data_IF_375029574958
#
_entry.id   IF_375029574958
#
_cell.length_a   1.000
_cell.length_b   1.000
_cell.length_c   1.000
_cell.angle_alpha   90.00
_cell.angle_beta   90.00
_cell.angle_gamma   90.00
#
_symmetry.space_group_name_H-M   'P 1'
#
loop_
_entity.id
_entity.type
_entity.pdbx_description
1 polymer ?
#
# COMPACT_ATOMS: atom_id res chain seq x y z
N UNK A 1 -16.51 12.62 27.77
CA UNK A 1 -16.19 11.14 27.60
C UNK A 1 -15.02 10.86 26.43
N UNK A 2 -14.13 10.93 27.33
CA UNK A 2 -12.69 10.89 27.08
C UNK A 2 -13.11 9.45 26.13
N UNK A 3 -13.16 9.47 24.82
CA UNK A 3 -12.94 8.50 23.89
C UNK A 3 -11.34 7.58 24.01
N UNK A 4 -11.01 6.60 24.80
CA UNK A 4 -9.83 6.01 24.38
C UNK A 4 -9.41 5.68 23.30
N UNK A 5 -8.87 6.77 22.31
CA UNK A 5 -8.67 6.51 21.39
C UNK A 5 -7.77 5.60 21.16
N UNK A 6 -6.32 6.25 22.25
CA UNK A 6 -5.43 5.35 22.53
C UNK A 6 -5.42 3.59 22.54
N UNK A 7 -6.49 3.52 23.60
CA UNK A 7 -6.62 2.03 23.77
C UNK A 7 -6.92 1.51 22.40
N UNK A 8 -8.01 1.88 21.49
CA UNK A 8 -8.80 1.84 20.50
C UNK A 8 -8.34 1.41 19.26
N UNK A 9 -6.89 1.98 19.30
CA UNK A 9 -5.95 1.84 18.19
C UNK A 9 -5.19 0.59 18.35
N UNK A 10 -4.63 0.60 19.98
CA UNK A 10 -4.01 -0.48 20.32
C UNK A 10 -4.62 -2.07 20.26
N UNK A 11 -5.77 -1.75 20.63
CA UNK A 11 -6.62 -3.13 20.56
C UNK A 11 -6.62 -3.26 18.59
N UNK A 12 -6.87 -2.52 18.11
CA UNK A 12 -7.34 -2.39 16.83
C UNK A 12 -6.09 -3.21 16.33
N UNK A 13 -4.88 -2.40 16.23
CA UNK A 13 -3.32 -2.96 16.11
C UNK A 13 -3.05 -4.69 16.18
N UNK A 14 -3.59 -5.16 17.78
CA UNK A 14 -3.37 -6.11 18.12
C UNK A 14 -4.62 -7.18 17.46
N UNK A 15 -5.48 -6.58 17.00
CA UNK A 15 -6.60 -7.71 16.84
C UNK A 15 -6.19 -7.75 14.63
N UNK A 16 -5.30 -6.99 14.21
CA UNK A 16 -4.73 -7.08 13.18
C UNK A 16 -3.47 -7.89 12.78
N UNK A 17 -2.54 -8.08 14.11
CA UNK A 17 -1.68 -8.64 14.21
C UNK A 17 -2.14 -10.46 14.48
N UNK A 18 -3.47 -10.34 15.17
CA UNK A 18 -3.90 -11.75 15.50
C UNK A 18 -4.75 -12.01 14.16
N UNK A 19 -5.19 -11.78 13.31
CA UNK A 19 -6.20 -11.70 12.32
C UNK A 19 -4.96 -11.78 11.23
N UNK A 20 -3.84 -11.16 10.77
CA UNK A 20 -2.56 -11.80 10.28
C UNK A 20 -1.64 -12.97 10.28
N UNK A 21 -1.42 -13.34 12.18
CA UNK A 21 -1.17 -14.86 12.41
C UNK A 21 -2.01 -15.72 12.19
N UNK A 22 -3.47 -15.77 12.23
CA UNK A 22 -4.43 -16.69 11.89
C UNK A 22 -5.67 -16.03 11.13
N UNK A 23 -4.68 -15.67 10.07
CA UNK A 23 -5.86 -15.59 9.16
C UNK A 23 -6.23 -16.60 7.81
N UNK A 24 -6.58 -18.15 8.59
CA UNK A 24 -6.72 -18.82 8.31
C UNK A 24 -8.43 -19.14 8.62
N UNK A 25 -8.59 -18.75 10.19
CA UNK A 25 -10.12 -18.65 10.96
C UNK A 25 -10.60 -17.52 10.74
N UNK A 26 -10.56 -16.12 9.87
CA UNK A 26 -11.22 -15.39 9.88
C UNK A 26 -12.36 -15.35 9.03
N UNK A 27 -13.52 -15.16 10.19
CA UNK A 27 -15.17 -15.30 10.17
C UNK A 27 -16.14 -15.26 8.86
N UNK A 28 -15.02 -14.68 7.90
CA UNK A 28 -16.11 -13.94 6.34
C UNK A 28 -15.01 -14.60 5.36
N UNK A 29 -13.79 -15.53 5.54
CA UNK A 29 -12.77 -15.81 4.11
C UNK A 29 -12.99 -16.99 4.36
N UNK A 30 -14.12 -17.75 4.48
CA UNK A 30 -13.89 -19.34 4.59
C UNK A 30 -13.82 -20.10 3.59
N UNK A 31 -12.69 -20.96 2.94
CA UNK A 31 -12.23 -21.58 1.90
C UNK A 31 -13.05 -23.06 1.52
N UNK A 32 -13.91 -22.74 1.03
CA UNK A 32 -15.11 -23.64 0.24
C UNK A 32 -13.82 -24.90 -0.58
N UNK A 33 -13.85 -26.10 -1.05
CA UNK A 33 -13.16 -27.51 -1.36
C UNK A 33 -12.96 -26.60 -3.20
N UNK A 34 -13.87 -26.31 -3.04
CA UNK A 34 -14.13 -25.83 -4.92
C UNK A 34 -12.78 -24.43 -5.11
N UNK A 35 -12.77 -23.23 -4.10
CA UNK A 35 -11.76 -22.70 -4.50
C UNK A 35 -10.35 -22.47 -4.17
N UNK A 36 -9.83 -23.82 -3.34
CA UNK A 36 -9.10 -24.48 -3.30
C UNK A 36 -7.88 -25.10 -4.99
N UNK A 37 -9.07 -25.46 -5.68
CA UNK A 37 -8.71 -25.45 -7.29
C UNK A 37 -8.49 -24.49 -8.70
N UNK A 38 -8.99 -23.47 -7.95
CA UNK A 38 -9.15 -21.93 -9.32
C UNK A 38 -8.30 -21.37 -9.23
N UNK A 39 -7.10 -21.69 -8.44
CA UNK A 39 -6.09 -20.73 -8.97
C UNK A 39 -5.11 -21.03 -10.17
N UNK A 40 -5.59 -20.16 -11.51
CA UNK A 40 -5.15 -20.17 -12.59
C UNK A 40 -3.40 -19.65 -12.54
N UNK A 41 -2.61 -20.72 -13.10
CA UNK A 41 -1.15 -20.41 -13.27
C UNK A 41 -0.96 -19.86 -14.43
N UNK A 42 -0.56 -18.99 -14.63
CA UNK A 42 -0.43 -18.02 -15.79
C UNK A 42 1.07 -17.57 -15.88
N UNK A 43 2.27 -18.41 -16.48
CA UNK A 43 3.73 -17.96 -16.16
C UNK A 43 3.50 -16.72 -17.44
N UNK A 44 3.18 -16.87 -18.23
CA UNK A 44 3.26 -16.15 -18.91
C UNK A 44 3.02 -14.32 -18.39
N UNK A 45 1.92 -14.40 -17.37
CA UNK A 45 1.64 -13.28 -16.63
C UNK A 45 2.41 -12.94 -15.62
N UNK A 46 2.43 -13.65 -15.15
CA UNK A 46 3.58 -13.82 -13.96
C UNK A 46 5.12 -12.95 -14.25
N UNK A 47 5.46 -13.84 -15.06
CA UNK A 47 7.26 -13.47 -15.66
C UNK A 47 6.82 -12.05 -16.10
N UNK A 48 5.91 -11.59 -16.82
CA UNK A 48 5.75 -10.38 -17.84
C UNK A 48 6.05 -9.28 -16.47
N UNK A 49 5.20 -9.66 -15.45
CA UNK A 49 5.12 -8.85 -14.09
C UNK A 49 6.00 -8.41 -13.33
N UNK A 50 6.87 -9.28 -13.28
CA UNK A 50 8.32 -9.48 -12.65
C UNK A 50 9.16 -8.48 -13.43
N UNK A 51 9.55 -9.14 -14.46
CA UNK A 51 10.15 -7.95 -15.38
C UNK A 51 9.85 -7.20 -15.83
N UNK A 52 8.70 -6.56 -15.46
CA UNK A 52 8.29 -4.99 -15.89
C UNK A 52 8.45 -4.07 -14.78
N UNK A 53 8.47 -5.00 -13.41
CA UNK A 53 8.84 -4.33 -11.76
C UNK A 53 9.87 -3.84 -11.76
N UNK A 54 10.23 -4.83 -12.05
CA UNK A 54 12.23 -5.30 -11.79
C UNK A 54 12.55 -4.15 -12.74
N UNK A 55 11.89 -3.52 -14.03
CA UNK A 55 12.75 -2.92 -14.67
C UNK A 55 12.73 -1.02 -14.13
N UNK A 56 10.93 -0.79 -13.76
CA UNK A 56 10.76 0.18 -13.30
C UNK A 56 11.14 0.47 -12.20
N UNK A 57 11.28 -0.29 -11.27
CA UNK A 57 12.29 -0.18 -9.24
C UNK A 57 13.42 -0.01 -9.98
N UNK A 58 14.49 -0.62 -10.83
CA UNK A 58 15.38 -0.12 -11.13
C UNK A 58 15.71 1.49 -12.01
N UNK A 59 14.50 1.63 -12.75
CA UNK A 59 14.83 3.22 -12.74
C UNK A 59 14.69 4.17 -11.58
N UNK A 60 13.40 3.95 -11.08
CA UNK A 60 12.83 4.64 -9.56
C UNK A 60 14.64 4.57 -8.76
N UNK A 61 15.37 3.92 -8.43
CA UNK A 61 16.41 3.73 -7.96
C UNK A 61 17.34 4.42 -8.45
N UNK A 62 17.40 4.99 -9.80
CA UNK A 62 18.15 5.43 -10.25
C UNK A 62 18.03 6.95 -10.35
N UNK A 63 16.56 7.20 -9.90
CA UNK A 63 16.33 8.78 -10.19
C UNK A 63 16.42 9.52 -8.89
N UNK A 64 16.19 8.32 -7.52
CA UNK A 64 16.19 8.53 -6.25
C UNK A 64 17.49 8.63 -5.67
N UNK A 65 18.71 8.07 -6.59
CA UNK A 65 20.29 8.17 -6.29
C UNK A 65 20.69 9.39 -6.98
N UNK A 66 20.40 10.05 -8.20
CA UNK A 66 20.19 11.12 -8.67
C UNK A 66 20.14 12.43 -8.10
N UNK A 67 18.70 12.36 -7.30
CA UNK A 67 18.15 13.39 -6.38
C UNK A 67 18.82 13.44 -5.03
N UNK A 68 19.89 12.33 -4.95
CA UNK A 68 20.07 12.40 -3.35
C UNK A 68 21.47 13.60 -3.20
N UNK A 69 21.85 14.40 -4.62
CA UNK A 69 23.18 15.27 -4.49
C UNK A 69 22.59 16.39 -3.86
N UNK A 70 23.74 16.93 -3.10
CA UNK A 70 23.91 17.50 -1.75
C UNK A 70 22.75 19.07 -2.71
N UNK A 71 22.82 19.70 -3.44
CA UNK A 71 22.68 20.70 -4.19
C UNK A 71 21.03 20.31 -4.57
N UNK A 72 20.50 19.57 -4.92
CA UNK A 72 18.80 19.28 -4.93
C UNK A 72 18.37 19.38 -3.83
N UNK A 73 18.64 18.88 -2.48
CA UNK A 73 18.20 18.52 -1.52
C UNK A 73 17.97 20.41 -0.63
N UNK A 74 18.14 21.09 -0.91
CA UNK A 74 18.78 22.77 -0.33
C UNK A 74 16.70 22.94 -0.54
N UNK A 75 15.96 22.73 -1.83
CA UNK A 75 14.59 22.83 -2.07
C UNK A 75 13.42 22.26 -1.14
N UNK A 76 12.40 22.33 -0.79
CA UNK A 76 11.14 21.48 -0.42
C UNK A 76 10.74 20.50 -1.17
N UNK A 77 10.78 20.75 -2.32
CA UNK A 77 9.77 20.30 -3.40
C UNK A 77 10.61 18.68 -3.25
N UNK A 78 12.11 19.03 -3.66
CA UNK A 78 12.84 17.97 -3.95
C UNK A 78 12.95 16.84 -2.53
N UNK A 79 12.90 17.35 -1.96
CA UNK A 79 12.60 16.35 -0.16
C UNK A 79 11.21 15.72 -0.44
N UNK A 80 10.04 16.14 -1.09
CA UNK A 80 9.00 15.17 -0.61
C UNK A 80 8.47 14.80 -2.10
N UNK A 81 9.41 14.89 -3.22
CA UNK A 81 9.20 13.75 -4.68
C UNK A 81 10.46 12.93 -4.23
N UNK A 82 11.28 12.57 -3.13
CA UNK A 82 12.16 11.74 -2.87
C UNK A 82 10.94 10.71 -1.79
N UNK A 83 10.55 10.57 -1.05
CA UNK A 83 9.77 10.51 -0.49
C UNK A 83 8.74 9.58 -0.65
N UNK A 84 7.98 10.21 -2.04
CA UNK A 84 6.91 9.82 -3.38
C UNK A 84 7.79 8.50 -3.76
N UNK A 85 8.82 9.08 -4.39
CA UNK A 85 9.42 7.95 -4.87
C UNK A 85 10.28 6.31 -4.51
N UNK A 86 10.25 6.96 -2.65
CA UNK A 86 10.23 5.75 -1.67
C UNK A 86 8.67 4.76 -1.73
N UNK A 87 7.60 5.84 -1.83
CA UNK A 87 6.56 4.86 -1.63
C UNK A 87 6.11 4.59 -2.75
N UNK A 88 6.42 4.56 -4.20
CA UNK A 88 5.90 4.52 -5.26
C UNK A 88 7.17 3.12 -5.13
N UNK A 89 8.69 2.90 -4.95
CA UNK A 89 9.42 1.85 -5.13
C UNK A 89 8.40 0.59 -3.98
N UNK A 90 8.05 1.25 -2.75
CA UNK A 90 7.79 0.18 -1.99
C UNK A 90 6.29 -0.27 -2.59
N UNK A 91 5.62 0.19 -3.39
CA UNK A 91 4.47 -0.05 -3.79
C UNK A 91 4.45 -0.97 -4.66
N UNK A 92 5.64 -0.90 -5.91
CA UNK A 92 6.32 -1.48 -7.20
C UNK A 92 6.81 -3.03 -6.68
N UNK A 93 7.28 -3.06 -5.04
CA UNK A 93 7.99 -3.97 -4.60
C UNK A 93 6.74 -5.11 -4.33
N UNK A 94 5.66 -4.50 -3.55
CA UNK A 94 4.46 -5.25 -3.45
C UNK A 94 3.46 -5.67 -4.21
N UNK A 95 3.26 -4.49 -5.79
CA UNK A 95 2.44 -5.09 -6.28
C UNK A 95 2.99 -6.08 -7.27
N UNK A 96 4.22 -5.59 -7.76
CA UNK A 96 4.25 -6.07 -9.17
C UNK A 96 5.43 -7.19 -9.11
N UNK A 97 6.39 -6.92 -8.12
CA UNK A 97 7.07 -8.20 -7.81
C UNK A 97 6.55 -9.52 -6.63
N UNK A 98 5.78 -8.98 -5.90
CA UNK A 98 4.91 -9.88 -4.77
C UNK A 98 3.56 -10.61 -5.64
N UNK A 99 2.90 -9.99 -6.36
CA UNK A 99 1.87 -10.34 -7.41
C UNK A 99 2.66 -11.35 -8.19
N UNK A 100 3.39 -11.12 -8.96
CA UNK A 100 4.09 -11.68 -10.19
C UNK A 100 4.68 -12.93 -9.48
N UNK A 101 5.06 -12.96 -8.23
CA UNK A 101 5.19 -14.44 -7.72
C UNK A 101 4.34 -15.07 -7.32
N UNK A 102 3.26 -14.41 -6.57
CA UNK A 102 2.03 -15.06 -6.55
C UNK A 102 1.24 -15.71 -7.60
N UNK A 103 1.51 -14.60 -8.78
CA UNK A 103 1.06 -16.01 -10.41
C UNK A 103 1.29 -17.01 -10.49
N UNK A 104 2.82 -17.07 -10.52
CA UNK A 104 4.04 -17.95 -10.63
C UNK A 104 3.40 -19.18 -9.96
N UNK A 105 3.30 -19.26 -8.86
CA UNK A 105 2.80 -19.96 -7.70
C UNK A 105 0.94 -20.15 -7.65
N UNK A 106 0.61 -19.64 -8.59
CA UNK A 106 -1.16 -19.71 -8.41
C UNK A 106 -1.63 -19.53 -7.12
N UNK A 107 -1.11 -18.99 -6.48
CA UNK A 107 -1.67 -18.85 -4.89
C UNK A 107 -2.68 -17.83 -4.67
N UNK A 108 -3.66 -18.42 -4.52
CA UNK A 108 -5.10 -17.63 -3.74
C UNK A 108 -5.05 -17.78 -2.29
N UNK A 109 -5.64 -16.84 -1.51
CA UNK A 109 -5.91 -16.47 -0.31
C UNK A 109 -6.01 -17.52 0.31
N UNK A 110 -7.08 -19.15 0.02
CA UNK A 110 -6.74 -20.38 0.97
C UNK A 110 -5.20 -20.56 0.61
N UNK A 111 -4.50 -20.70 0.43
CA UNK A 111 -3.41 -21.08 0.22
C UNK A 111 -2.06 -20.57 0.96
N UNK A 112 -2.13 -18.96 0.64
CA UNK A 112 -1.24 -18.42 1.92
C UNK A 112 -2.10 -17.22 2.06
N UNK A 113 -2.92 -17.77 3.61
CA UNK A 113 -3.63 -16.30 4.03
C UNK A 113 -3.26 -15.59 4.71
N UNK A 114 -2.19 -15.56 5.35
CA UNK A 114 -1.42 -14.62 6.30
C UNK A 114 -0.85 -13.92 5.22
N UNK A 115 0.58 -14.62 4.47
CA UNK A 115 1.06 -13.70 3.43
C UNK A 115 0.17 -12.66 2.78
N UNK A 116 -0.94 -13.08 2.25
CA UNK A 116 -1.69 -12.61 1.11
C UNK A 116 -2.58 -11.19 1.99
N UNK A 117 -2.67 -11.58 3.22
CA UNK A 117 -3.34 -10.73 4.42
C UNK A 117 -2.37 -9.46 4.75
N UNK A 118 -1.53 -9.55 4.96
CA UNK A 118 -0.26 -8.85 5.28
C UNK A 118 0.23 -7.96 3.80
N UNK A 119 0.38 -8.10 3.14
CA UNK A 119 0.26 -7.81 1.51
C UNK A 119 -0.33 -7.30 1.23
N UNK A 120 -1.90 -7.26 1.34
CA UNK A 120 -3.00 -6.73 0.96
C UNK A 120 -2.75 -5.07 1.34
N UNK A 121 -2.92 -5.38 2.86
CA UNK A 121 -2.61 -4.51 3.95
C UNK A 121 -1.75 -3.54 3.35
N UNK A 122 -0.56 -3.79 3.22
CA UNK A 122 0.46 -3.20 2.53
C UNK A 122 0.39 -2.16 1.24
N UNK A 123 -0.09 -2.83 0.40
CA UNK A 123 -0.25 -2.52 -0.97
C UNK A 123 -0.96 -1.04 -0.73
N UNK A 124 -2.37 -1.36 -0.11
CA UNK A 124 -3.23 -0.31 0.11
C UNK A 124 -2.69 0.56 1.07
N UNK A 125 -2.16 0.49 1.89
CA UNK A 125 -1.48 1.40 2.53
C UNK A 125 -0.92 2.55 1.99
N UNK A 126 0.27 1.46 0.82
CA UNK A 126 1.16 2.55 0.11
C UNK A 126 0.43 3.16 -0.47
N UNK A 127 -0.16 2.54 -1.37
CA UNK A 127 -1.63 3.52 -2.32
C UNK A 127 -1.88 4.54 -1.82
N UNK A 128 -2.58 4.56 -0.87
CA UNK A 128 -3.45 5.73 -0.55
C UNK A 128 -2.03 7.05 0.41
N UNK A 129 -1.41 6.24 0.90
CA UNK A 129 0.45 7.14 1.24
C UNK A 129 0.89 7.75 -0.22
N UNK A 130 0.78 6.74 -0.68
CA UNK A 130 1.30 8.24 -2.45
C UNK A 130 0.24 9.19 -2.92
N UNK A 131 -1.05 8.74 -3.00
CA UNK A 131 -1.43 9.36 -3.11
C UNK A 131 -1.74 10.51 -2.38
N UNK A 132 -1.64 10.86 -1.07
CA UNK A 132 -1.19 11.76 -0.16
C UNK A 132 -0.39 12.15 -0.57
N UNK A 133 1.05 12.30 -1.23
CA UNK A 133 2.01 12.70 -1.03
C UNK A 133 2.25 13.31 -2.50
N UNK A 134 1.49 12.86 -3.15
CA UNK A 134 1.01 13.34 -4.51
C UNK A 134 0.47 14.79 -4.68
N UNK A 135 -0.90 14.90 -3.83
CA UNK A 135 -1.41 15.88 -3.46
C UNK A 135 -0.54 17.34 -2.80
N UNK A 136 0.42 16.51 -1.46
CA UNK A 136 1.43 17.95 -1.11
C UNK A 136 1.86 18.14 -2.21
N UNK A 137 2.59 17.26 -3.21
CA UNK A 137 3.86 18.32 -4.02
C UNK A 137 2.65 19.16 -4.63
N UNK A 138 1.60 18.95 -5.15
CA UNK A 138 1.07 19.82 -6.31
C UNK A 138 0.54 20.91 -4.95
N UNK A 139 0.06 20.90 -4.08
CA UNK A 139 0.31 22.21 -3.06
C UNK A 139 1.61 23.35 -2.89
N UNK A 140 2.61 21.89 -3.24
CA UNK A 140 4.08 23.23 -2.84
C UNK A 140 4.05 23.66 -3.82
N UNK A 141 3.99 22.87 -5.28
CA UNK A 141 3.63 23.34 -7.11
C UNK A 141 3.06 24.86 -6.92
N UNK A 142 1.95 24.64 -6.20
CA UNK A 142 0.81 25.93 -6.72
C UNK A 142 1.47 26.92 -5.53
N UNK A 143 2.11 26.65 -4.31
CA UNK A 143 2.09 27.97 -3.60
C UNK A 143 3.27 28.06 -4.13
N UNK A 144 4.74 27.48 -4.93
CA UNK A 144 5.28 28.02 -5.34
C UNK A 144 5.23 29.22 -6.88
N UNK A 145 4.37 29.30 -7.49
CA UNK A 145 4.05 29.65 -8.09
C UNK A 145 2.60 31.08 -7.78
N UNK A 146 2.11 30.85 -6.86
CA UNK A 146 0.84 31.91 -6.08
C UNK A 146 1.75 32.63 -5.33
N UNK A 147 2.51 32.20 -4.16
CA UNK A 147 3.27 32.95 -2.93
C UNK A 147 4.19 32.27 -2.20
N UNK A 148 5.46 32.58 -2.98
CA UNK A 148 6.69 32.20 -2.54
C UNK A 148 6.97 32.12 -0.65
N UNK A 149 6.50 33.49 0.00
CA UNK A 149 6.52 33.78 1.33
C UNK A 149 5.60 32.43 2.14
N UNK A 150 4.68 32.05 1.36
CA UNK A 150 3.97 31.09 2.72
C UNK A 150 4.18 30.10 1.86
N UNK A 151 4.74 29.53 0.95
CA UNK A 151 5.66 28.29 0.66
C UNK A 151 6.91 28.21 1.46
N UNK A 152 7.94 28.92 2.12
CA UNK A 152 9.13 29.60 2.69
C UNK A 152 8.28 29.05 4.49
N UNK A 153 7.01 29.54 4.65
CA UNK A 153 6.38 29.80 5.92
C UNK A 153 6.19 28.32 6.02
N UNK A 154 5.15 28.07 5.02
CA UNK A 154 4.73 26.36 5.40
C UNK A 154 5.62 24.87 5.49
N UNK A 155 6.60 25.23 4.02
CA UNK A 155 7.48 23.98 4.22
C UNK A 155 8.93 24.31 4.14
N UNK A 156 9.12 25.55 4.92
CA UNK A 156 10.61 25.74 5.49
C UNK A 156 11.63 24.33 6.37
N UNK A 157 12.58 24.31 5.75
CA UNK A 157 13.41 23.28 5.85
C UNK A 157 13.18 22.14 6.85
N UNK A 158 12.74 22.60 8.27
CA UNK A 158 12.39 21.38 8.99
C UNK A 158 11.19 20.96 9.28
N UNK A 159 10.20 22.04 8.82
CA UNK A 159 8.64 21.77 8.88
C UNK A 159 8.72 20.87 7.58
N UNK A 160 8.93 21.10 6.41
CA UNK A 160 8.94 19.98 5.65
C UNK A 160 8.59 18.67 5.83
N UNK A 161 9.86 18.03 7.18
CA UNK A 161 9.59 17.00 7.33
C UNK A 161 8.18 16.48 8.30
N UNK A 162 7.46 17.59 9.35
CA UNK A 162 6.70 17.75 9.71
C UNK A 162 5.46 17.11 8.99
N UNK A 163 5.27 18.08 7.83
CA UNK A 163 4.33 17.90 6.82
C UNK A 163 4.48 16.63 6.11
N UNK A 164 5.66 15.78 5.75
CA UNK A 164 5.48 14.37 5.34
C UNK A 164 5.37 13.79 6.35
N UNK A 165 5.22 13.51 8.00
CA UNK A 165 4.87 12.68 8.85
C UNK A 165 3.30 12.81 8.29
N UNK A 166 2.95 13.40 8.23
CA UNK A 166 0.98 13.52 7.83
C UNK A 166 0.72 12.39 6.65
N UNK A 167 1.30 12.04 5.44
CA UNK A 167 1.05 10.80 4.58
C UNK A 167 1.36 9.05 5.17
N UNK A 168 2.58 10.02 6.08
CA UNK A 168 3.23 8.52 6.55
C UNK A 168 2.23 7.95 7.49
N UNK A 169 1.77 8.69 8.40
CA UNK A 169 1.23 8.61 9.61
C UNK A 169 -0.41 7.80 9.28
N UNK A 170 -1.09 8.60 8.10
CA UNK A 170 -2.09 8.27 7.12
C UNK A 170 -2.12 6.76 6.60
N UNK A 171 -0.97 6.53 5.99
CA UNK A 171 -0.85 5.38 5.55
C UNK A 171 -0.78 4.28 6.54
N UNK A 172 0.20 4.68 7.74
CA UNK A 172 0.05 3.34 8.44
C UNK A 172 -1.34 3.11 9.26
N UNK A 173 -2.12 4.73 9.53
CA UNK A 173 -3.45 4.22 9.85
C UNK A 173 -4.45 3.74 9.01
N UNK A 174 -4.42 3.87 7.49
CA UNK A 174 -5.40 2.81 6.71
C UNK A 174 -4.48 1.28 6.86
N UNK A 175 -3.31 1.25 6.85
CA UNK A 175 -2.83 -0.11 6.88
C UNK A 175 -3.22 -1.02 8.04
N UNK A 176 -3.38 0.03 9.32
CA UNK A 176 -4.38 -1.44 10.04
C UNK A 176 -5.56 -1.06 10.71
N UNK A 177 -6.14 -0.19 9.96
CA UNK A 177 -7.94 -0.08 10.19
C UNK A 177 -8.82 -0.13 9.32
N UNK A 178 -8.38 -0.53 8.11
CA UNK A 178 -8.45 -0.72 6.90
C UNK A 178 -8.72 -2.50 6.41
N UNK A 179 -9.97 -3.04 6.25
CA UNK A 179 -9.97 -4.28 5.66
C UNK A 179 -9.23 -4.32 4.44
N UNK A 180 -8.02 -5.16 4.55
CA UNK A 180 -6.93 -5.42 3.29
C UNK A 180 -7.37 -6.05 1.85
N UNK A 181 -7.41 -5.85 0.91
CA UNK A 181 -7.47 -6.16 -0.26
C UNK A 181 -6.66 -7.55 0.02
N UNK A 182 -8.09 -9.03 -1.23
CA UNK A 182 -6.81 -9.97 -1.44
C UNK A 182 -6.49 -9.92 -2.73
N UNK A 183 -5.93 -10.32 -3.29
CA UNK A 183 -4.91 -11.29 -4.10
C UNK A 183 -5.77 -12.35 -4.74
N UNK A 184 -6.54 -12.34 -5.47
CA UNK A 184 -6.89 -13.44 -6.82
C UNK A 184 -6.20 -13.50 -7.69
N UNK A 185 -5.66 -14.85 -8.28
CA UNK A 185 -4.59 -14.98 -9.18
C UNK A 185 -5.93 -15.33 -10.38
N UNK A 186 -7.35 -15.47 -10.57
CA UNK A 186 -8.28 -16.08 -11.21
C UNK A 186 -8.47 -14.90 -12.52
N UNK A 187 -8.24 -13.61 -11.47
CA UNK A 187 -8.50 -12.23 -12.76
C UNK A 187 -7.39 -11.28 -12.20
N UNK A 188 -6.11 -11.83 -11.90
CA UNK A 188 -4.87 -11.30 -11.44
C UNK A 188 -4.84 -9.81 -10.62
N UNK A 189 -6.13 -9.55 -10.23
CA UNK A 189 -6.35 -8.32 -9.30
C UNK A 189 -6.56 -8.24 -7.85
N UNK A 190 -6.17 -7.12 -7.36
CA UNK A 190 -6.34 -7.20 -5.66
C UNK A 190 -8.07 -6.45 -5.29
N UNK A 191 -9.04 -7.63 -4.81
CA UNK A 191 -10.00 -7.49 -4.48
C UNK A 191 -10.97 -7.12 -3.05
N UNK A 192 -11.61 -6.41 -2.96
CA UNK A 192 -12.06 -5.88 -1.27
C UNK A 192 -12.97 -7.60 -1.30
N UNK A 193 -13.52 -7.93 -1.46
CA UNK A 193 -14.18 -9.46 -1.78
C UNK A 193 -13.54 -10.43 -2.56
N UNK A 194 -13.01 -11.33 -1.38
CA UNK A 194 -12.27 -12.42 -2.36
C UNK A 194 -13.03 -13.54 -3.21
N UNK A 195 -14.18 -13.01 -4.00
CA UNK A 195 -15.12 -14.20 -4.77
C UNK A 195 -15.13 -15.37 -4.46
N UNK A 196 -15.01 -15.71 -3.48
CA UNK A 196 -15.14 -16.91 -3.05
C UNK A 196 -16.63 -17.58 -2.83
N UNK A 197 -16.90 -18.65 -4.13
CA UNK A 197 -18.82 -18.08 -4.30
C UNK A 197 -19.16 -19.31 -3.14
N UNK A 198 -19.49 -18.89 -2.19
CA UNK A 198 -20.24 -19.37 -0.96
C UNK A 198 -21.27 -18.39 -0.54
N UNK A 199 -22.81 -18.64 -0.65
CA UNK A 199 -23.97 -17.86 -0.63
C UNK A 199 -23.84 -16.24 -0.59
N UNK A 200 -24.74 -15.67 -1.15
CA UNK A 200 -25.02 -13.83 -1.25
C UNK A 200 -25.39 -13.39 0.02
N UNK A 201 -25.02 -13.81 1.01
CA UNK A 201 -25.01 -13.42 2.76
C UNK A 201 -23.89 -12.95 3.24
N UNK A 202 -22.64 -12.41 2.41
CA UNK A 202 -21.40 -12.02 3.27
C UNK A 202 -21.73 -10.41 3.12
N UNK A 203 -22.69 -9.21 3.98
CA UNK A 203 -23.21 -8.24 4.22
C UNK A 203 -21.59 -7.86 4.43
N UNK A 204 -20.96 -7.21 3.42
CA UNK A 204 -19.79 -5.95 3.76
C UNK A 204 -20.45 -5.37 4.93
N UNK A 205 -19.97 -5.36 6.50
CA UNK A 205 -20.13 -4.34 7.07
C UNK A 205 -19.56 -3.06 7.09
N UNK A 206 -20.51 -2.18 6.32
CA UNK A 206 -20.22 -0.53 5.97
C UNK A 206 -20.08 -0.51 7.49
N UNK A 207 -18.95 0.35 7.56
CA UNK A 207 -18.42 1.37 8.61
C UNK A 207 -19.51 2.51 8.52
#
# INVERSE_FOLDING_TARGET
MAFNWHLICILQMEWFFESAANAENVKYYECGADSLRHGMVSYTAGIAFIVYGSVVEIMYAIVIMVMMKREYRVLSCYKIMMVLGIYDMASIGVDALLSGYFMLVGASYCTYPSLIYVTGALALGLWCGSCMTCLILVVNRLLDVCNQRLMEMLFGNNRTYAVLMIPHLYSLYICFFTPPVLFNSEYFTWLFDPLTKLHPTAVVPKF
#
